data_IF_402591807817
#
_entry.id   IF_402591807817
#
_cell.length_a   1.000
_cell.length_b   1.000
_cell.length_c   1.000
_cell.angle_alpha   90.00
_cell.angle_beta   90.00
_cell.angle_gamma   90.00
#
_symmetry.space_group_name_H-M   'P 1'
#
loop_
_entity.id
_entity.type
_entity.pdbx_description
1 polymer ?
#
# COMPACT_ATOMS: atom_id res chain seq x y z
N UNK A 1 6.24 32.38 -0.41
CA UNK A 1 5.14 32.37 -0.72
C UNK A 1 4.65 31.32 0.69
N UNK A 2 3.43 31.90 1.46
CA UNK A 2 3.08 31.08 2.31
C UNK A 2 1.99 30.40 1.83
N UNK A 3 1.63 28.89 2.36
CA UNK A 3 0.44 28.34 2.02
C UNK A 3 -0.58 28.22 3.48
N UNK A 4 -1.72 28.61 3.09
CA UNK A 4 -2.73 28.25 4.43
C UNK A 4 -3.61 27.12 4.36
N UNK A 5 -3.33 26.43 5.17
CA UNK A 5 -4.35 25.26 5.11
C UNK A 5 -4.74 24.97 6.53
N UNK A 6 -5.82 24.81 6.35
CA UNK A 6 -7.43 24.64 7.23
C UNK A 6 -7.65 22.74 7.21
N UNK A 7 -7.81 22.49 8.60
CA UNK A 7 -7.95 20.97 8.87
C UNK A 7 -9.71 20.82 7.90
N UNK A 8 -10.14 20.17 7.49
CA UNK A 8 -11.45 20.46 6.94
C UNK A 8 -12.23 18.99 7.36
N UNK A 9 -11.02 17.61 7.90
CA UNK A 9 -11.82 16.10 8.24
C UNK A 9 -10.61 15.45 6.90
N UNK A 10 -11.05 14.13 7.48
CA UNK A 10 -10.36 12.70 6.97
C UNK A 10 -11.34 12.10 6.10
N UNK A 11 -11.10 11.05 4.96
CA UNK A 11 -11.95 10.64 4.05
C UNK A 11 -10.91 9.60 4.36
N UNK A 12 -11.42 8.13 4.80
CA UNK A 12 -11.00 6.88 5.19
C UNK A 12 -11.54 6.00 4.14
N UNK A 13 -10.77 5.27 3.60
CA UNK A 13 -10.61 4.14 2.55
C UNK A 13 -10.73 2.34 3.95
N UNK A 14 -11.76 1.92 3.49
CA UNK A 14 -11.48 0.42 4.64
C UNK A 14 -11.62 -0.52 3.13
N UNK A 15 -10.70 -1.59 3.03
CA UNK A 15 -10.91 -2.64 2.03
C UNK A 15 -10.51 -3.86 2.12
N UNK A 16 -10.53 -4.50 1.49
CA UNK A 16 -10.12 -6.15 2.00
C UNK A 16 -9.60 -5.84 0.89
N UNK A 17 -8.02 -6.18 1.17
CA UNK A 17 -7.02 -6.66 0.20
C UNK A 17 -6.30 -8.57 -0.21
N UNK A 18 -7.30 -8.90 -1.58
CA UNK A 18 -7.22 -10.38 -1.68
C UNK A 18 -5.81 -10.93 -2.51
N UNK A 19 -4.88 -11.55 -1.79
CA UNK A 19 -3.63 -12.34 -2.72
C UNK A 19 -4.61 -13.39 -3.73
N UNK A 20 -4.38 -12.85 -4.72
CA UNK A 20 -4.74 -13.78 -5.89
C UNK A 20 -3.50 -15.10 -6.30
N UNK A 21 -2.65 -14.46 -5.90
CA UNK A 21 -1.45 -15.27 -6.07
C UNK A 21 -0.73 -15.18 -4.75
N UNK A 22 0.41 -16.26 -4.84
CA UNK A 22 1.21 -16.48 -3.57
C UNK A 22 1.87 -14.83 -3.26
N UNK A 23 1.70 -13.93 -2.04
CA UNK A 23 2.77 -12.86 -1.65
C UNK A 23 3.82 -13.05 -0.68
N UNK A 24 4.94 -12.29 -1.03
CA UNK A 24 6.30 -12.52 -0.31
C UNK A 24 6.63 -10.66 -0.51
N UNK A 25 6.34 -10.31 0.87
CA UNK A 25 7.24 -9.10 1.26
C UNK A 25 8.06 -9.53 2.31
N UNK A 26 9.22 -9.29 1.84
CA UNK A 26 10.53 -9.33 2.53
C UNK A 26 10.86 -8.80 4.27
N UNK A 27 11.14 -9.67 5.18
CA UNK A 27 11.44 -9.27 6.48
C UNK A 27 12.92 -8.83 6.37
N UNK A 28 13.16 -8.28 7.56
CA UNK A 28 14.84 -8.26 7.87
C UNK A 28 15.61 -9.43 8.21
N UNK A 29 16.81 -9.80 7.57
CA UNK A 29 17.58 -10.82 7.56
C UNK A 29 17.73 -11.16 9.35
N UNK A 30 17.39 -10.18 10.52
CA UNK A 30 17.99 -10.26 11.65
C UNK A 30 17.13 -11.29 12.68
N UNK A 31 16.30 -12.04 11.76
CA UNK A 31 15.92 -13.56 12.90
C UNK A 31 16.00 -15.17 12.45
N UNK A 32 17.37 -14.97 11.65
CA UNK A 32 17.69 -16.26 11.21
C UNK A 32 18.29 -16.96 12.57
N UNK A 33 17.04 -17.70 12.48
CA UNK A 33 17.06 -19.50 13.28
C UNK A 33 17.81 -20.53 12.52
N UNK A 34 19.24 -20.98 12.78
CA UNK A 34 19.73 -21.74 12.27
C UNK A 34 19.17 -22.75 11.25
N UNK A 35 19.25 -22.63 10.08
CA UNK A 35 18.47 -23.37 9.45
C UNK A 35 17.44 -22.76 8.99
N UNK A 36 16.75 -21.46 9.05
CA UNK A 36 15.89 -20.53 8.22
C UNK A 36 15.29 -20.72 7.08
N UNK A 37 14.92 -19.91 6.11
CA UNK A 37 14.91 -19.83 4.64
C UNK A 37 15.52 -18.57 4.31
N UNK A 38 16.04 -18.80 3.28
CA UNK A 38 17.09 -17.81 2.56
C UNK A 38 16.05 -16.43 2.16
N UNK A 39 14.91 -16.61 2.23
CA UNK A 39 14.43 -15.28 1.63
C UNK A 39 12.99 -15.09 2.51
N UNK A 40 12.93 -15.00 4.21
CA UNK A 40 11.25 -14.51 4.29
C UNK A 40 10.50 -13.95 4.75
N UNK A 41 9.07 -14.00 5.02
CA UNK A 41 8.18 -12.81 5.32
C UNK A 41 8.22 -12.17 6.15
N UNK A 42 7.60 -10.88 6.07
CA UNK A 42 8.06 -10.09 7.19
C UNK A 42 6.27 -10.30 8.07
N UNK A 43 6.73 -10.74 9.29
CA UNK A 43 6.07 -11.11 10.39
C UNK A 43 5.53 -10.05 11.61
N UNK A 44 4.48 -10.36 12.19
CA UNK A 44 4.31 -9.74 13.50
C UNK A 44 5.08 -10.49 14.41
N UNK A 45 6.17 -9.47 15.42
CA UNK A 45 7.38 -9.80 16.10
C UNK A 45 6.61 -10.33 17.65
N UNK A 46 5.22 -10.02 17.97
CA UNK A 46 4.80 -10.38 19.26
C UNK A 46 3.14 -10.30 18.97
N UNK A 47 2.15 -10.64 19.86
CA UNK A 47 0.99 -11.10 19.93
C UNK A 47 0.68 -9.34 20.10
N UNK A 48 -0.74 -9.14 19.33
CA UNK A 48 -1.48 -8.14 18.78
C UNK A 48 -2.81 -8.22 19.26
N UNK A 49 -3.45 -7.76 20.04
CA UNK A 49 -5.00 -7.73 19.97
C UNK A 49 -5.53 -6.31 19.47
N UNK A 50 -6.06 -6.83 18.52
CA UNK A 50 -6.79 -5.66 17.34
C UNK A 50 -8.30 -4.82 18.54
N UNK A 51 -8.62 -3.66 18.03
CA UNK A 51 -10.12 -2.83 18.33
C UNK A 51 -11.20 -3.86 18.15
N UNK A 52 -11.08 -4.63 17.30
CA UNK A 52 -11.99 -5.38 17.01
C UNK A 52 -12.31 -6.83 17.76
N UNK A 53 -11.23 -7.05 18.69
CA UNK A 53 -11.24 -8.42 19.43
C UNK A 53 -10.25 -9.10 18.93
N UNK A 54 -10.13 -9.35 17.58
CA UNK A 54 -8.85 -10.27 16.63
C UNK A 54 -7.74 -10.28 17.42
N UNK A 55 -6.98 -11.35 17.82
CA UNK A 55 -5.95 -11.88 17.73
C UNK A 55 -4.74 -12.15 16.75
N UNK A 56 -3.41 -11.14 17.07
CA UNK A 56 -2.94 -11.66 15.49
C UNK A 56 -1.98 -11.87 16.50
N UNK A 57 -1.58 -13.46 16.08
CA UNK A 57 -0.25 -14.18 17.08
C UNK A 57 0.95 -13.83 16.28
N UNK A 58 2.08 -14.01 17.20
CA UNK A 58 3.58 -13.76 16.79
C UNK A 58 3.74 -14.78 15.51
N UNK A 59 4.52 -14.26 14.27
CA UNK A 59 5.23 -15.10 13.14
C UNK A 59 3.58 -14.84 12.18
N UNK A 60 2.82 -14.28 12.22
CA UNK A 60 1.79 -14.08 11.30
C UNK A 60 1.98 -13.05 10.11
N UNK A 61 1.93 -13.22 9.02
CA UNK A 61 2.29 -12.49 8.17
C UNK A 61 1.57 -11.24 8.06
N UNK A 62 1.82 -10.13 7.75
CA UNK A 62 1.08 -8.57 7.58
C UNK A 62 1.48 -7.75 6.27
N UNK A 63 0.43 -7.22 5.99
CA UNK A 63 1.18 -6.22 4.79
C UNK A 63 1.63 -5.02 5.28
N UNK A 64 3.09 -4.49 5.39
CA UNK A 64 3.38 -2.86 6.00
C UNK A 64 2.71 -1.87 5.23
N UNK A 65 2.13 -0.76 5.96
CA UNK A 65 1.48 0.34 5.13
C UNK A 65 2.58 0.90 4.25
N UNK A 66 3.85 1.03 4.60
CA UNK A 66 4.72 1.61 3.89
C UNK A 66 5.31 0.63 2.57
N UNK A 67 4.59 -0.57 2.37
CA UNK A 67 4.91 -2.06 0.87
C UNK A 67 3.78 -0.79 0.26
N UNK A 68 2.64 -0.86 0.58
CA UNK A 68 1.22 -0.60 0.10
C UNK A 68 1.46 1.02 -0.79
N UNK A 69 1.77 1.65 0.16
CA UNK A 69 2.44 3.61 0.46
C UNK A 69 3.06 3.49 -1.24
N UNK A 70 4.55 2.60 -0.54
CA UNK A 70 5.44 3.11 -1.25
C UNK A 70 4.86 2.28 -2.99
N UNK A 71 4.53 0.91 -2.97
CA UNK A 71 4.05 0.47 -4.04
C UNK A 71 3.32 1.66 -5.30
N UNK A 72 2.18 1.52 -4.69
CA UNK A 72 1.19 3.01 -5.39
C UNK A 72 2.06 3.67 -5.87
N UNK A 73 2.26 4.64 -4.65
CA UNK A 73 3.31 5.80 -5.27
C UNK A 73 4.20 5.69 -6.61
N UNK A 74 5.18 4.67 -6.45
CA UNK A 74 5.60 4.36 -7.45
C UNK A 74 5.07 4.37 -9.07
N UNK A 75 3.77 3.27 -9.36
CA UNK A 75 2.94 3.47 -10.17
C UNK A 75 2.69 4.41 -10.14
N UNK A 76 1.79 5.85 -9.78
CA UNK A 76 1.40 7.27 -9.86
C UNK A 76 2.60 7.91 -10.74
N UNK A 77 4.24 8.01 -10.24
CA UNK A 77 4.81 8.47 -10.63
C UNK A 77 5.42 8.07 -12.16
N UNK A 78 5.07 6.63 -12.49
CA UNK A 78 5.59 6.24 -13.61
C UNK A 78 3.97 6.62 -14.96
N UNK A 79 2.74 6.38 -14.36
CA UNK A 79 1.74 7.02 -14.95
C UNK A 79 1.80 7.87 -14.93
N UNK A 80 2.31 9.16 -14.29
CA UNK A 80 2.31 10.72 -14.23
C UNK A 80 3.46 11.39 -15.33
N UNK A 81 4.49 10.15 -15.20
CA UNK A 81 5.78 10.57 -16.19
C UNK A 81 6.59 11.70 -15.00
N UNK A 82 6.57 11.12 -13.65
CA UNK A 82 7.54 12.06 -13.07
C UNK A 82 8.72 11.37 -12.37
N UNK A 83 9.03 10.00 -13.30
CA UNK A 83 10.00 9.93 -13.02
C UNK A 83 11.41 9.99 -14.18
N UNK A 84 11.99 10.40 -13.70
CA UNK A 84 13.42 10.82 -14.40
C UNK A 84 14.53 9.48 -14.02
N UNK A 85 14.89 9.11 -14.99
CA UNK A 85 16.01 8.00 -15.56
C UNK A 85 17.79 8.66 -15.91
N UNK A 86 18.28 8.46 -14.96
CA UNK A 86 19.73 9.25 -15.17
C UNK A 86 20.99 8.38 -14.73
N UNK A 87 21.86 8.74 -15.39
CA UNK A 87 23.42 7.82 -15.38
C UNK A 87 23.80 8.91 -13.96
N UNK A 88 24.44 8.31 -13.06
CA UNK A 88 25.41 8.93 -11.63
C UNK A 88 26.65 9.28 -12.80
N UNK A 89 27.73 9.84 -11.65
CA UNK A 89 29.10 9.82 -11.94
C UNK A 89 29.94 8.95 -12.12
N UNK A 90 29.31 7.60 -11.35
CA UNK A 90 29.93 6.23 -11.10
C UNK A 90 29.53 5.24 -12.13
N UNK A 91 28.60 5.92 -13.80
CA UNK A 91 27.98 5.40 -14.51
C UNK A 91 26.63 4.33 -14.07
N UNK A 92 26.09 4.49 -12.82
CA UNK A 92 25.01 3.96 -12.44
C UNK A 92 23.64 4.37 -12.57
N UNK A 93 22.58 3.41 -13.20
CA UNK A 93 21.51 4.04 -13.69
C UNK A 93 20.77 4.06 -12.14
N UNK A 94 20.63 5.56 -12.00
CA UNK A 94 19.05 5.82 -10.78
C UNK A 94 18.02 6.45 -11.27
N UNK A 95 17.11 6.28 -10.89
CA UNK A 95 16.06 7.04 -11.38
C UNK A 95 15.40 7.84 -9.79
N UNK A 96 14.76 9.05 -10.32
CA UNK A 96 14.31 10.19 -9.16
C UNK A 96 13.21 10.68 -9.51
N UNK A 97 12.16 10.85 -8.65
CA UNK A 97 11.02 11.46 -8.62
C UNK A 97 11.03 13.24 -8.32
N UNK A 98 10.29 13.19 -9.51
CA UNK A 98 10.29 14.62 -9.90
C UNK A 98 8.94 15.45 -9.06
N UNK A 99 8.84 16.16 -7.79
CA UNK A 99 8.00 16.42 -7.08
C UNK A 99 6.81 17.92 -7.38
N UNK A 100 7.50 18.32 -8.79
CA UNK A 100 7.17 19.97 -9.48
C UNK A 100 6.96 19.58 -10.58
N UNK A 101 5.67 20.44 -10.78
CA UNK A 101 5.89 21.02 -12.67
C UNK A 101 6.46 21.53 -13.22
N UNK A 102 6.67 22.23 -14.35
CA UNK A 102 7.50 22.90 -15.22
C UNK A 102 7.17 24.07 -14.57
N UNK A 103 6.70 24.74 -13.95
CA UNK A 103 6.67 26.04 -13.15
C UNK A 103 7.49 26.49 -11.51
N UNK A 104 7.51 24.71 -11.32
CA UNK A 104 8.44 24.75 -10.41
C UNK A 104 7.38 24.90 -8.99
N UNK A 105 6.22 24.96 -9.16
CA UNK A 105 4.92 23.94 -7.97
C UNK A 105 4.66 22.65 -7.89
N UNK A 106 4.77 22.15 -6.69
CA UNK A 106 4.75 20.73 -5.83
C UNK A 106 3.39 20.43 -6.92
N UNK A 107 3.49 19.06 -7.21
CA UNK A 107 2.56 18.19 -8.41
C UNK A 107 1.29 17.44 -7.34
N UNK A 108 0.35 16.77 -7.78
CA UNK A 108 -0.03 16.55 -6.80
C UNK A 108 0.44 15.14 -6.40
N UNK A 109 0.89 14.46 -6.68
CA UNK A 109 1.35 13.46 -6.00
C UNK A 109 2.33 13.37 -5.30
N UNK A 110 3.12 14.46 -5.62
CA UNK A 110 4.08 15.07 -4.54
C UNK A 110 3.25 15.56 -3.18
N UNK A 111 2.08 16.75 -3.21
CA UNK A 111 1.72 16.72 -2.22
C UNK A 111 0.70 15.48 -1.73
N UNK A 112 0.14 14.72 -1.94
CA UNK A 112 -0.23 13.57 -1.72
C UNK A 112 0.39 12.51 -0.57
N UNK A 113 1.38 12.38 -1.59
CA UNK A 113 2.19 11.27 -1.00
C UNK A 113 3.73 11.72 0.03
N UNK A 114 3.93 12.94 -0.37
CA UNK A 114 5.14 13.77 0.37
C UNK A 114 6.25 14.34 -0.82
N UNK A 115 7.21 14.57 -0.12
CA UNK A 115 8.49 15.05 -0.96
C UNK A 115 9.96 14.60 -0.41
N UNK A 116 10.70 13.80 -0.79
CA UNK A 116 11.28 13.46 0.16
C UNK A 116 12.20 15.06 0.42
N UNK A 117 13.29 15.07 1.35
CA UNK A 117 13.73 16.55 1.86
C UNK A 117 15.02 16.68 0.91
N UNK A 118 15.70 16.38 0.23
CA UNK A 118 16.44 16.39 -1.20
C UNK A 118 16.07 17.25 -2.49
N UNK A 119 14.49 17.19 -2.44
CA UNK A 119 13.66 17.54 -3.33
C UNK A 119 13.39 19.07 -2.89
N UNK A 120 13.19 18.97 -1.77
CA UNK A 120 12.28 20.34 -0.86
C UNK A 120 12.76 21.57 -1.53
N UNK A 121 14.30 21.93 -1.44
CA UNK A 121 14.70 22.99 -1.71
C UNK A 121 14.45 23.20 -3.22
N UNK A 122 14.44 22.59 -4.28
CA UNK A 122 13.91 22.64 -5.58
C UNK A 122 12.65 23.59 -5.50
N UNK A 123 11.67 23.29 -4.50
CA UNK A 123 10.06 23.79 -4.52
C UNK A 123 10.46 25.21 -4.31
N UNK A 124 9.18 25.83 -5.34
CA UNK A 124 8.95 27.37 -5.07
C UNK A 124 8.23 27.35 -4.30
N UNK A 125 6.91 26.23 -3.52
CA UNK A 125 5.63 26.30 -3.42
C UNK A 125 6.30 25.19 -1.64
N UNK A 126 6.04 25.82 -0.83
CA UNK A 126 6.27 24.94 0.88
C UNK A 126 5.50 23.55 0.12
N UNK A 127 5.93 22.15 0.57
CA UNK A 127 5.26 21.33 0.31
C UNK A 127 4.53 21.44 1.93
N UNK A 128 3.43 21.16 1.54
CA UNK A 128 2.42 20.89 3.34
C UNK A 128 2.70 19.52 3.89
N UNK A 129 2.60 19.21 4.91
CA UNK A 129 1.96 17.67 5.05
C UNK A 129 1.98 17.06 4.09
N UNK A 130 2.58 15.94 4.57
CA UNK A 130 1.49 14.17 3.31
C UNK A 130 -0.03 14.29 3.75
N UNK A 131 -0.70 14.39 3.18
CA UNK A 131 -1.94 13.88 2.99
C UNK A 131 -2.44 12.51 3.48
N UNK A 132 -1.83 11.62 2.64
CA UNK A 132 -2.33 9.77 2.84
C UNK A 132 -1.37 9.43 3.42
N UNK A 133 -1.64 8.96 4.87
CA UNK A 133 -1.86 7.28 5.82
C UNK A 133 -1.58 5.99 4.92
N UNK A 134 -0.87 5.28 5.26
CA UNK A 134 -1.14 3.91 5.03
C UNK A 134 -0.88 2.43 6.05
N UNK A 135 -1.89 2.42 7.06
CA UNK A 135 -1.61 1.82 8.27
C UNK A 135 -1.23 0.02 8.21
N UNK A 136 -0.83 -0.73 8.31
CA UNK A 136 -0.50 -2.00 8.63
C UNK A 136 -1.86 -2.86 8.81
N UNK A 137 -1.59 -3.51 8.06
CA UNK A 137 -2.68 -4.74 7.13
C UNK A 137 -2.75 -5.70 7.66
N UNK A 138 -3.41 -6.28 8.46
CA UNK A 138 -3.64 -7.86 9.20
C UNK A 138 -4.43 -8.59 8.60
N UNK A 139 -4.46 -9.52 8.94
CA UNK A 139 -5.36 -11.07 7.98
C UNK A 139 -6.70 -10.53 9.13
N UNK A 140 -7.66 -10.92 8.02
CA UNK A 140 -8.60 -11.18 8.37
C UNK A 140 -8.87 -12.63 9.47
N UNK A 141 -10.33 -12.32 9.67
CA UNK A 141 -10.69 -13.86 10.54
C UNK A 141 -10.88 -15.06 10.24
N UNK A 142 -11.36 -14.33 8.72
CA UNK A 142 -11.57 -16.13 7.99
C UNK A 142 -10.04 -16.57 6.92
N UNK A 143 -9.31 -15.33 7.09
CA UNK A 143 -7.84 -15.94 7.01
C UNK A 143 -7.39 -16.43 7.25
N UNK A 144 -7.54 -16.07 8.87
CA UNK A 144 -6.39 -16.66 10.17
C UNK A 144 -7.01 -18.39 9.87
N UNK A 145 -8.33 -18.87 9.86
CA UNK A 145 -9.44 -19.85 9.91
C UNK A 145 -8.26 -20.57 8.62
N UNK A 146 -8.86 -20.41 7.49
CA UNK A 146 -8.33 -20.77 6.17
C UNK A 146 -6.87 -20.90 6.87
N UNK A 147 -5.77 -19.97 6.94
CA UNK A 147 -4.59 -20.63 7.20
C UNK A 147 -4.49 -22.25 8.36
N UNK A 148 -5.09 -22.33 8.88
CA UNK A 148 -5.53 -23.37 10.42
C UNK A 148 -5.89 -24.55 9.59
N UNK A 149 -6.77 -24.26 8.56
CA UNK A 149 -7.58 -25.45 7.78
C UNK A 149 -6.34 -25.99 6.57
N UNK A 150 -5.65 -25.29 6.06
CA UNK A 150 -5.27 -25.94 5.15
C UNK A 150 -3.71 -25.84 5.26
N UNK A 151 -3.12 -25.14 6.18
CA UNK A 151 -2.00 -25.52 6.63
C UNK A 151 -1.44 -25.95 7.79
N UNK A 152 -2.23 -26.24 8.62
CA UNK A 152 -2.48 -26.92 10.20
C UNK A 152 -2.20 -25.51 11.10
N UNK A 153 -2.20 -25.55 12.55
CA UNK A 153 -2.55 -24.77 13.35
C UNK A 153 -0.95 -24.59 14.00
N UNK A 154 -0.87 -22.98 13.92
CA UNK A 154 0.60 -22.24 13.86
C UNK A 154 1.16 -22.49 12.62
N UNK A 155 0.68 -22.29 11.33
CA UNK A 155 1.36 -22.20 10.06
C UNK A 155 0.80 -21.15 9.39
N UNK A 156 1.60 -20.38 8.92
CA UNK A 156 0.57 -19.23 8.04
C UNK A 156 1.39 -19.00 7.22
N UNK A 157 2.12 -19.78 6.31
CA UNK A 157 3.20 -19.51 5.27
C UNK A 157 3.10 -20.43 4.14
N UNK A 158 3.34 -20.45 3.25
CA UNK A 158 4.00 -21.54 1.64
C UNK A 158 5.14 -21.16 1.86
N UNK A 159 5.93 -22.18 1.05
CA UNK A 159 7.16 -22.41 0.38
C UNK A 159 7.14 -22.58 -0.77
N UNK A 160 7.37 -21.69 -1.90
CA UNK A 160 7.82 -21.53 -3.20
C UNK A 160 9.21 -22.46 -3.46
N UNK A 161 9.14 -23.31 -4.75
CA UNK A 161 10.76 -23.59 -5.04
C UNK A 161 11.00 -22.90 -6.23
N UNK A 162 11.43 -21.96 -6.77
CA UNK A 162 12.24 -21.96 -7.57
C UNK A 162 13.72 -21.91 -8.20
N UNK A 163 13.82 -22.81 -9.79
CA UNK A 163 15.10 -23.03 -10.09
C UNK A 163 15.64 -22.20 -10.92
N UNK A 164 17.09 -21.81 -10.82
CA UNK A 164 17.85 -20.95 -11.60
C UNK A 164 18.72 -22.00 -12.24
N UNK A 165 18.60 -22.52 -13.62
CA UNK A 165 19.35 -23.24 -14.32
C UNK A 165 20.18 -22.46 -15.24
N UNK A 166 21.63 -22.64 -14.86
CA UNK A 166 22.40 -22.23 -16.10
C UNK A 166 22.78 -22.73 -17.62
N UNK A 167 21.83 -21.58 -17.96
CA UNK A 167 21.99 -22.22 -20.00
C UNK A 167 22.95 -22.80 -20.51
N UNK A 168 23.87 -22.74 -20.03
CA UNK A 168 25.43 -23.50 -20.61
C UNK A 168 25.68 -24.73 -19.70
N UNK A 169 25.52 -25.23 -18.60
CA UNK A 169 25.97 -26.13 -17.86
C UNK A 169 24.94 -26.98 -17.87
N UNK A 170 24.04 -26.70 -17.50
CA UNK A 170 22.22 -27.09 -17.36
C UNK A 170 22.19 -27.15 -15.63
N UNK A 171 23.22 -26.60 -15.08
CA UNK A 171 23.31 -26.66 -13.69
C UNK A 171 21.59 -26.53 -12.76
N UNK A 172 21.05 -26.49 -12.28
CA UNK A 172 20.17 -26.11 -11.36
C UNK A 172 20.17 -25.80 -9.95
N UNK A 173 20.33 -24.41 -9.90
CA UNK A 173 20.40 -23.58 -8.49
C UNK A 173 18.77 -23.66 -7.69
N UNK A 174 18.38 -24.43 -6.69
CA UNK A 174 17.04 -23.59 -6.42
C UNK A 174 17.29 -23.17 -5.13
N UNK A 175 16.07 -22.28 -5.21
CA UNK A 175 15.90 -21.07 -4.43
C UNK A 175 14.79 -21.66 -3.78
N UNK A 176 14.23 -21.07 -2.44
CA UNK A 176 13.05 -21.02 -1.37
C UNK A 176 12.88 -20.24 -1.53
N UNK A 177 11.48 -20.10 -1.64
CA UNK A 177 10.74 -18.92 -1.58
C UNK A 177 9.91 -18.67 -0.59
N UNK A 178 9.70 -18.30 1.09
CA UNK A 178 8.74 -18.15 1.63
C UNK A 178 7.37 -17.09 0.91
N UNK A 179 6.15 -17.20 1.17
CA UNK A 179 5.14 -16.40 1.07
C UNK A 179 4.00 -17.04 1.67
N UNK A 180 3.02 -15.97 1.54
CA UNK A 180 1.78 -15.64 2.37
C UNK A 180 0.57 -16.76 0.82
N UNK A 181 0.06 -17.49 1.17
CA UNK A 181 -0.93 -18.21 0.38
C UNK A 181 -1.87 -17.50 -0.35
N UNK A 182 -1.99 -17.70 -1.73
CA UNK A 182 -3.19 -17.19 -2.65
C UNK A 182 -4.53 -17.32 -1.66
N UNK A 183 -5.33 -16.94 -1.97
CA UNK A 183 -6.47 -16.47 -1.35
C UNK A 183 -6.58 -15.98 0.19
N UNK A 184 -5.71 -15.54 0.68
CA UNK A 184 -5.42 -14.36 2.07
C UNK A 184 -5.50 -13.47 1.40
N UNK A 185 -6.69 -13.01 2.69
CA UNK A 185 -6.99 -11.58 2.71
C UNK A 185 -6.70 -10.79 3.65
N UNK A 186 -6.10 -9.26 4.06
CA UNK A 186 -5.73 -8.69 4.60
C UNK A 186 -6.99 -7.28 4.30
N UNK A 187 -7.11 -6.65 6.12
CA UNK A 187 -8.11 -5.60 5.94
C UNK A 187 -7.18 -4.19 5.85
N UNK A 188 -7.13 -3.51 4.90
CA UNK A 188 -6.47 -2.12 4.65
C UNK A 188 -7.40 -1.09 5.27
N UNK A 189 -6.31 -0.30 5.79
CA UNK A 189 -7.19 0.92 5.94
C UNK A 189 -5.77 1.80 5.20
N UNK A 190 -6.78 3.34 4.91
CA UNK A 190 -6.01 4.19 4.50
C UNK A 190 -6.63 5.19 4.94
N UNK A 191 -6.35 6.69 5.71
CA UNK A 191 -6.35 7.68 6.02
C UNK A 191 -5.54 9.01 4.74
N UNK A 192 -6.65 9.46 4.80
CA UNK A 192 -6.55 10.92 3.70
C UNK A 192 -6.93 12.27 4.51
N UNK A 193 -5.87 13.07 4.58
CA UNK A 193 -6.17 14.65 5.38
C UNK A 193 -6.69 15.72 4.37
N UNK A 194 -7.70 16.27 4.77
CA UNK A 194 -8.28 17.43 3.75
C UNK A 194 -8.05 18.57 4.78
N UNK A 195 -7.15 19.05 4.04
CA UNK A 195 -6.33 20.28 4.74
C UNK A 195 -7.11 21.80 3.53
N UNK A 196 -7.48 21.71 2.47
CA UNK A 196 -7.49 22.27 1.19
C UNK A 196 -8.94 22.25 0.25
N UNK A 197 -9.50 22.22 -0.07
CA UNK A 197 -10.86 22.30 -1.38
C UNK A 197 -9.90 21.25 -2.29
N UNK A 198 -8.88 21.53 -2.75
CA UNK A 198 -8.44 20.69 -3.76
C UNK A 198 -8.38 19.21 -3.70
N UNK A 199 -8.32 19.00 -2.11
CA UNK A 199 -7.55 17.65 -1.76
C UNK A 199 -8.65 16.35 -2.01
N UNK A 200 -9.76 17.25 -1.43
CA UNK A 200 -11.36 16.46 -2.23
C UNK A 200 -10.97 16.19 -3.95
N UNK A 201 -10.45 16.49 -4.70
CA UNK A 201 -9.85 16.07 -6.28
C UNK A 201 -8.80 15.36 -6.01
N UNK A 202 -7.71 15.34 -5.46
CA UNK A 202 -6.71 14.96 -5.18
C UNK A 202 -6.99 13.31 -4.34
N UNK A 203 -8.15 12.99 -3.51
CA UNK A 203 -8.12 11.78 -3.06
C UNK A 203 -8.38 10.60 -4.47
N UNK A 204 -9.14 11.05 -5.68
CA UNK A 204 -9.21 10.39 -6.37
C UNK A 204 -7.94 9.38 -7.16
N UNK A 205 -6.66 10.57 -6.94
CA UNK A 205 -4.96 9.81 -7.12
C UNK A 205 -4.92 8.40 -6.09
N UNK A 206 -5.29 8.57 -4.74
CA UNK A 206 -4.90 7.02 -4.19
C UNK A 206 -6.30 6.28 -4.51
N UNK A 207 -7.46 5.96 -5.21
CA UNK A 207 -8.16 5.47 -6.08
C UNK A 207 -7.56 4.72 -6.98
N UNK A 208 -7.33 5.50 -8.10
CA UNK A 208 -6.04 5.08 -9.08
C UNK A 208 -4.69 4.10 -8.92
N UNK A 209 -4.37 4.69 -8.11
CA UNK A 209 -3.51 4.06 -7.68
C UNK A 209 -3.35 2.50 -6.87
N UNK A 210 -3.88 2.67 -6.06
CA UNK A 210 -4.87 0.90 -5.75
C UNK A 210 -5.11 0.06 -7.53
N UNK A 211 -5.84 1.00 -8.25
CA UNK A 211 -6.52 0.09 -9.35
C UNK A 211 -5.31 -0.08 -10.48
N UNK A 212 -3.92 0.94 -10.50
CA UNK A 212 -3.07 0.19 -11.06
C UNK A 212 -2.22 -0.82 -10.62
N UNK A 213 -2.27 -0.78 -8.43
CA UNK A 213 -1.93 -2.04 -8.09
C UNK A 213 -2.36 -3.46 -8.66
N UNK A 214 -3.58 -3.69 -8.76
CA UNK A 214 -4.11 -4.69 -8.83
C UNK A 214 -4.19 -5.36 -10.67
N UNK A 215 -3.45 -3.96 -11.12
CA UNK A 215 -2.87 -4.64 -12.56
C UNK A 215 -1.54 -4.92 -12.54
N UNK A 216 -0.91 -4.70 -11.69
CA UNK A 216 0.84 -4.69 -11.30
C UNK A 216 0.73 -5.64 -10.21
N UNK A 217 1.72 -5.97 -9.15
CA UNK A 217 1.91 -6.85 -8.49
C UNK A 217 2.82 -5.93 -7.12
N UNK A 218 2.33 -6.39 -5.76
CA UNK A 218 2.75 -6.38 -4.53
C UNK A 218 3.91 -6.81 -3.75
N UNK A 219 4.94 -6.19 -3.56
CA UNK A 219 6.07 -7.03 -2.85
C UNK A 219 6.86 -7.76 -3.84
N UNK A 220 7.60 -9.08 -3.66
CA UNK A 220 8.84 -9.61 -4.52
C UNK A 220 8.21 -10.67 -5.61
N UNK A 221 9.04 -11.04 -6.54
CA UNK A 221 9.09 -11.93 -7.48
C UNK A 221 7.84 -11.65 -8.44
N UNK A 222 7.09 -10.49 -8.20
CA UNK A 222 6.39 -10.19 -9.36
C UNK A 222 6.10 -10.54 -10.89
N UNK A 223 7.61 -10.42 -11.64
CA UNK A 223 7.91 -10.64 -12.76
C UNK A 223 7.88 -12.34 -13.05
N UNK A 224 7.83 -13.16 -11.71
CA UNK A 224 7.70 -14.26 -11.98
C UNK A 224 6.19 -14.90 -11.17
N UNK A 225 5.30 -14.13 -11.19
CA UNK A 225 3.84 -14.49 -10.70
C UNK A 225 3.39 -14.26 -9.36
N UNK A 226 4.07 -13.49 -8.36
CA UNK A 226 4.10 -13.14 -6.92
C UNK A 226 3.13 -12.05 -6.99
N UNK A 227 2.31 -12.05 -5.92
CA UNK A 227 2.06 -10.73 -5.48
C UNK A 227 0.53 -10.02 -6.38
N UNK A 228 -0.04 -10.65 -7.39
CA UNK A 228 -0.83 -10.18 -8.02
C UNK A 228 -2.01 -10.12 -6.91
N UNK A 229 -2.27 -9.31 -6.39
CA UNK A 229 -3.87 -8.10 -5.49
C UNK A 229 -4.84 -8.29 -6.45
N UNK A 230 -6.22 -7.50 -5.46
CA UNK A 230 -7.53 -6.97 -5.78
C UNK A 230 -7.79 -6.80 -4.62
N UNK A 231 -8.45 -5.51 -4.63
CA UNK A 231 -9.52 -4.37 -3.58
C UNK A 231 -10.63 -5.14 -3.72
N UNK A 232 -11.43 -5.21 -2.62
CA UNK A 232 -12.90 -5.50 -2.29
C UNK A 232 -13.32 -5.10 -1.44
N UNK A 233 -14.86 -5.02 -1.35
CA UNK A 233 -15.48 -4.28 -0.28
C UNK A 233 -15.25 -3.17 0.61
N UNK A 234 -15.47 -2.10 -0.34
CA UNK A 234 -14.43 -0.89 -0.17
C UNK A 234 -15.43 0.22 0.54
N UNK A 235 -15.19 0.58 1.18
CA UNK A 235 -16.32 1.14 2.29
C UNK A 235 -15.34 2.77 2.07
N UNK A 236 -15.73 3.82 2.09
CA UNK A 236 -14.97 5.48 2.20
C UNK A 236 -15.97 6.00 3.15
N UNK A 237 -15.65 6.45 3.97
CA UNK A 237 -15.61 7.21 5.02
C UNK A 237 -15.25 8.97 5.27
N UNK A 238 -16.41 10.08 4.98
CA UNK A 238 -16.10 11.41 5.31
C UNK A 238 -15.89 11.37 7.01
N UNK A 239 -15.18 12.12 7.34
CA UNK A 239 -14.73 12.82 9.03
C UNK A 239 -14.86 13.93 8.43
N UNK A 240 -15.88 15.05 8.80
CA UNK A 240 -15.69 16.01 8.42
C UNK A 240 -15.20 17.04 10.28
N UNK A 241 -14.85 18.33 9.95
CA UNK A 241 -13.85 18.59 11.38
C UNK A 241 -14.91 18.83 12.21
N UNK A 242 -16.50 19.06 11.87
CA UNK A 242 -17.45 18.90 12.97
C UNK A 242 -17.85 18.17 13.59
N UNK A 243 -17.28 16.69 13.19
CA UNK A 243 -17.43 15.22 13.10
C UNK A 243 -16.01 15.46 14.69
N UNK A 244 -15.38 15.73 14.62
CA UNK A 244 -14.21 15.60 15.43
C UNK A 244 -14.81 16.99 16.94
N UNK A 245 -15.38 17.39 16.74
CA UNK A 245 -15.92 18.77 17.66
C UNK A 245 -17.42 18.04 17.91
N UNK A 246 -17.94 16.45 17.80
CA UNK A 246 -18.83 16.25 18.15
C UNK A 246 -20.22 16.64 18.02
N UNK A 247 -20.23 17.64 16.81
CA UNK A 247 -21.62 18.33 16.30
C UNK A 247 -22.10 17.36 15.11
N UNK A 248 -21.66 16.48 14.18
CA UNK A 248 -21.98 15.62 13.03
C UNK A 248 -21.48 13.99 13.26
N UNK A 249 -22.49 13.35 12.61
CA UNK A 249 -22.00 12.13 12.73
C UNK A 249 -20.66 12.07 11.08
N UNK A 250 -19.90 11.34 11.17
CA UNK A 250 -19.54 10.54 10.15
C UNK A 250 -19.95 9.92 8.74
N UNK A 251 -19.62 10.56 7.03
CA UNK A 251 -20.41 10.22 6.32
C UNK A 251 -19.85 9.27 5.39
N UNK A 252 -20.84 7.94 5.53
CA UNK A 252 -20.31 7.03 4.62
C UNK A 252 -20.78 7.37 3.13
N UNK A 253 -20.04 7.18 2.24
CA UNK A 253 -20.37 7.50 1.14
C UNK A 253 -21.05 6.60 0.25
N UNK A 254 -21.43 6.57 -0.98
CA UNK A 254 -22.64 5.79 -1.87
C UNK A 254 -23.42 5.27 -0.88
N UNK A 255 -24.16 6.04 -0.56
CA UNK A 255 -25.27 6.14 0.64
C UNK A 255 -25.42 4.99 1.77
N UNK A 256 -24.02 4.72 2.18
CA UNK A 256 -23.44 3.47 3.34
C UNK A 256 -23.36 2.01 2.61
N UNK A 257 -23.32 2.21 1.21
CA UNK A 257 -23.08 0.62 0.64
C UNK A 257 -21.63 0.52 0.14
N UNK A 258 -21.06 -0.88 0.69
CA UNK A 258 -19.47 -0.92 -0.09
C UNK A 258 -19.47 -1.06 -1.50
N UNK A 259 -18.31 -0.22 -1.89
CA UNK A 259 -18.37 -0.25 -3.92
C UNK A 259 -17.61 -2.02 -3.92
N UNK A 260 -17.73 -2.62 -4.59
CA UNK A 260 -17.29 -3.92 -4.97
C UNK A 260 -15.87 -4.57 -5.28
N UNK A 261 -15.15 -3.08 -6.05
CA UNK A 261 -14.08 -2.97 -6.66
C UNK A 261 -13.66 -1.73 -6.38
N UNK A 262 -12.36 -1.32 -6.86
CA UNK A 262 -11.43 0.24 -7.02
C UNK A 262 -12.30 1.42 -8.22
N UNK A 263 -12.93 -0.03 -9.40
CA UNK A 263 -13.03 0.72 -10.63
C UNK A 263 -14.67 1.44 -10.42
N UNK A 264 -15.46 0.42 -9.52
CA UNK A 264 -16.48 1.12 -8.86
C UNK A 264 -16.48 2.35 -8.21
N UNK A 265 -15.61 2.17 -7.35
CA UNK A 265 -15.50 3.28 -6.19
C UNK A 265 -14.94 4.57 -7.44
N UNK A 266 -14.30 4.43 -8.12
CA UNK A 266 -13.47 5.48 -9.31
C UNK A 266 -14.66 6.24 -10.24
N UNK A 267 -15.27 5.31 -10.62
CA UNK A 267 -16.81 5.50 -11.52
C UNK A 267 -17.64 6.65 -10.60
N UNK A 268 -17.82 6.10 -9.10
CA UNK A 268 -19.03 6.71 -8.82
C UNK A 268 -18.81 8.66 -8.57
N UNK A 269 -19.78 9.21 -8.77
CA UNK A 269 -19.62 10.58 -8.45
C UNK A 269 -19.36 10.82 -6.56
N UNK A 270 -18.37 10.71 -6.16
CA UNK A 270 -17.84 10.82 -4.87
C UNK A 270 -18.38 12.53 -4.62
N UNK A 271 -19.57 12.85 -4.25
CA UNK A 271 -20.07 13.75 -3.66
C UNK A 271 -19.08 14.40 -2.48
N UNK A 272 -18.12 14.40 -2.84
CA UNK A 272 -16.95 15.20 -1.58
C UNK A 272 -17.44 16.39 -1.56
N UNK A 273 -18.12 17.15 -1.65
CA UNK A 273 -18.20 19.09 -1.88
C UNK A 273 -19.09 19.37 -1.20
N UNK A 274 -19.38 19.29 0.06
CA UNK A 274 -20.23 20.65 0.96
C UNK A 274 -19.59 20.94 1.88
#
# INVERSE_FOLDING_TARGET
MSINLNFKGNLIIKANLVCLTGLHIGGSKESFEIGGLDNPVIKVPIDIKLKDGREIKEGMPYIPGSSLKGKIRSLLEWKYGLVMVKRDNKGNIKSEFIPFDDKGNINDVGTVFGVGVSNVKNLKTPAGPTRVKFYDSYPTATTIEFWKEQLGEGLYTEVKVENAINRITSQANPRYQERVPAGSEFEVEILFEVLEDKDFQRFKIVLEGMRLLEDNYLGGGGTRGNGRVFFRDIEIIYRSKEFYEGKEEEKKLNGGNKFKNVEEALKSNLELSR
#
